data_IF_143308613651
#
_entry.id   IF_143308613651
#
_cell.length_a   1.000
_cell.length_b   1.000
_cell.length_c   1.000
_cell.angle_alpha   90.00
_cell.angle_beta   90.00
_cell.angle_gamma   90.00
#
_symmetry.space_group_name_H-M   'P 1'
#
loop_
_entity.id
_entity.type
_entity.pdbx_description
1 polymer ?
#
# COMPACT_ATOMS: atom_id res chain seq x y z
N UNK A 1 -8.21 -4.76 41.92
CA UNK A 1 -7.07 -3.55 40.90
C UNK A 1 -6.19 -5.34 39.98
N UNK A 2 -5.84 -6.27 40.10
CA UNK A 2 -5.65 -7.28 39.62
C UNK A 2 -6.46 -7.69 38.79
N UNK A 3 -7.59 -8.15 39.26
CA UNK A 3 -8.56 -8.98 38.67
C UNK A 3 -9.11 -7.94 37.34
N UNK A 4 -9.62 -6.80 37.63
CA UNK A 4 -9.90 -5.96 36.68
C UNK A 4 -8.55 -5.35 35.56
N UNK A 5 -7.70 -5.50 35.78
CA UNK A 5 -6.54 -5.58 34.63
C UNK A 5 -6.07 -6.96 33.89
N UNK A 6 -6.94 -8.31 34.41
CA UNK A 6 -7.19 -9.45 33.99
C UNK A 6 -8.14 -9.57 32.89
N UNK A 7 -9.36 -9.15 33.47
CA UNK A 7 -10.36 -8.88 32.53
C UNK A 7 -10.34 -7.84 31.46
N UNK A 8 -9.55 -6.84 31.71
CA UNK A 8 -9.43 -6.16 30.39
C UNK A 8 -8.29 -6.55 29.80
N UNK A 9 -7.16 -7.59 29.76
CA UNK A 9 -6.50 -8.23 28.92
C UNK A 9 -7.22 -9.17 28.39
N UNK A 10 -8.21 -9.76 28.84
CA UNK A 10 -9.40 -10.33 27.98
C UNK A 10 -10.31 -9.84 27.20
N UNK A 11 -10.52 -8.43 27.82
CA UNK A 11 -11.39 -7.90 26.71
C UNK A 11 -10.58 -6.79 25.26
N UNK A 12 -9.45 -6.70 25.59
CA UNK A 12 -8.57 -6.27 24.23
C UNK A 12 -8.40 -7.78 23.50
N UNK A 13 -8.50 -7.63 22.10
CA UNK A 13 -7.98 -8.92 21.02
C UNK A 13 -6.53 -9.28 21.19
N UNK A 14 -6.21 -10.19 21.19
CA UNK A 14 -4.53 -10.56 21.23
C UNK A 14 -3.89 -10.30 19.79
N UNK A 15 -3.18 -9.72 19.38
CA UNK A 15 -2.58 -9.38 18.31
C UNK A 15 -1.09 -10.10 17.89
N UNK A 16 -0.86 -10.46 17.22
CA UNK A 16 0.30 -10.83 16.28
C UNK A 16 0.67 -10.11 15.18
N UNK A 17 2.09 -9.70 15.32
CA UNK A 17 2.41 -9.03 14.34
C UNK A 17 3.65 -10.10 13.30
N UNK A 18 3.95 -9.48 11.92
CA UNK A 18 5.12 -9.56 11.37
C UNK A 18 6.38 -9.15 11.54
N UNK A 19 7.15 -10.11 12.12
CA UNK A 19 8.46 -9.64 12.93
C UNK A 19 9.25 -8.85 11.68
N UNK A 20 9.01 -8.65 10.18
CA UNK A 20 10.05 -8.07 9.68
C UNK A 20 9.81 -6.84 9.25
N UNK A 21 8.42 -6.24 9.22
CA UNK A 21 7.61 -5.16 9.07
C UNK A 21 6.52 -4.85 10.03
N UNK A 22 6.75 -5.06 11.27
CA UNK A 22 5.38 -4.85 12.51
C UNK A 22 3.86 -4.87 11.59
N UNK A 23 3.78 -5.15 10.87
CA UNK A 23 2.04 -5.62 10.22
C UNK A 23 1.40 -6.27 11.49
N UNK A 24 0.51 -5.88 11.76
CA UNK A 24 -0.24 -6.37 12.96
C UNK A 24 -1.39 -7.26 12.64
N UNK A 25 -1.90 -7.96 13.33
CA UNK A 25 -3.40 -8.56 12.64
C UNK A 25 -3.92 -9.41 13.98
N UNK A 26 -5.19 -9.60 13.76
CA UNK A 26 -5.98 -10.48 15.12
C UNK A 26 -5.44 -12.07 15.26
N UNK A 27 -5.15 -12.12 16.45
CA UNK A 27 -4.84 -13.78 16.74
C UNK A 27 -5.77 -14.63 16.17
N UNK A 28 -5.58 -15.63 15.75
CA UNK A 28 -6.06 -16.57 14.82
C UNK A 28 -7.30 -16.46 13.66
N UNK A 29 -6.89 -14.99 13.45
CA UNK A 29 -7.48 -14.74 11.97
C UNK A 29 -6.20 -14.95 11.02
N UNK A 30 -6.98 -16.49 9.86
CA UNK A 30 -5.91 -16.98 8.91
C UNK A 30 -6.35 -15.84 7.83
N UNK A 31 -7.37 -15.06 7.82
CA UNK A 31 -7.51 -13.94 6.28
C UNK A 31 -6.62 -12.75 6.56
N UNK A 32 -7.00 -12.48 8.06
CA UNK A 32 -5.89 -11.38 8.42
C UNK A 32 -4.43 -11.98 8.12
N UNK A 33 -3.82 -12.93 8.52
CA UNK A 33 -2.78 -13.09 8.41
C UNK A 33 -2.15 -12.87 6.71
N UNK A 34 -3.06 -13.51 6.28
CA UNK A 34 -2.90 -13.69 5.14
C UNK A 34 -2.75 -12.30 4.01
N UNK A 35 -3.64 -11.52 4.59
CA UNK A 35 -4.03 -10.09 4.18
C UNK A 35 -3.09 -9.48 4.55
N UNK A 36 -2.32 -9.40 5.92
CA UNK A 36 -1.04 -8.74 6.58
C UNK A 36 0.37 -9.28 5.69
N UNK A 37 0.28 -10.17 5.01
CA UNK A 37 1.41 -10.71 4.00
C UNK A 37 1.35 -9.93 2.58
N UNK A 38 -0.27 -9.83 1.86
CA UNK A 38 -0.46 -9.15 1.46
C UNK A 38 0.03 -7.81 1.36
N UNK A 39 -0.16 -6.48 2.18
CA UNK A 39 0.11 -5.82 2.38
C UNK A 39 1.41 -4.84 2.27
N UNK A 40 2.28 -6.52 2.82
CA UNK A 40 4.07 -6.04 2.12
C UNK A 40 4.12 -6.48 1.02
N UNK A 41 3.15 -6.42 0.11
CA UNK A 41 3.46 -6.08 -1.53
C UNK A 41 4.54 -4.87 -2.01
N UNK A 42 4.02 -3.93 -1.78
CA UNK A 42 4.77 -2.79 -1.84
C UNK A 42 6.04 -2.74 -1.29
N UNK A 43 6.41 -3.00 -0.48
CA UNK A 43 7.85 -3.54 0.09
C UNK A 43 8.30 -4.48 -0.80
N UNK A 44 8.07 -5.52 -0.68
CA UNK A 44 8.88 -6.52 -2.01
C UNK A 44 9.19 -6.21 -2.95
N UNK A 45 7.79 -5.60 -4.09
CA UNK A 45 7.90 -4.61 -5.04
C UNK A 45 9.63 -3.73 -5.17
N UNK A 46 9.05 -2.56 -4.25
CA UNK A 46 10.32 -1.51 -3.81
C UNK A 46 11.73 -2.10 -3.91
N UNK A 47 11.72 -2.95 -2.62
CA UNK A 47 12.82 -3.65 -2.29
C UNK A 47 13.41 -4.70 -3.33
N UNK A 48 12.96 -5.76 -3.69
CA UNK A 48 13.26 -6.69 -4.61
C UNK A 48 13.22 -6.07 -5.98
N UNK A 49 12.16 -5.87 -6.61
CA UNK A 49 12.26 -5.12 -8.17
C UNK A 49 13.05 -4.45 -8.22
N UNK A 50 13.12 -3.06 -7.85
CA UNK A 50 13.57 -2.09 -8.13
C UNK A 50 15.31 -2.20 -7.79
N UNK A 51 15.67 -2.45 -7.12
CA UNK A 51 16.79 -2.90 -6.40
C UNK A 51 17.88 -3.82 -7.51
N UNK A 52 17.19 -4.92 -7.63
CA UNK A 52 17.55 -6.00 -8.70
C UNK A 52 17.51 -5.35 -9.81
N UNK A 53 16.01 -4.59 -10.76
CA UNK A 53 16.66 -3.52 -12.03
C UNK A 53 17.97 -2.82 -11.99
N UNK A 54 17.97 -1.98 -10.86
CA UNK A 54 19.14 -0.71 -10.88
C UNK A 54 20.42 -1.43 -11.32
N UNK A 55 20.49 -2.35 -10.29
CA UNK A 55 21.79 -3.26 -10.37
C UNK A 55 22.22 -3.97 -11.85
N UNK A 56 21.06 -4.53 -12.42
CA UNK A 56 21.30 -5.37 -14.02
C UNK A 56 21.00 -5.04 -14.80
N UNK A 57 19.94 -4.09 -14.92
CA UNK A 57 19.38 -3.12 -16.02
C UNK A 57 19.57 -2.06 -16.13
N UNK A 58 19.91 -1.11 -16.39
CA UNK A 58 20.02 0.56 -16.62
C UNK A 58 19.32 0.94 -17.60
N UNK A 59 17.77 0.48 -17.60
CA UNK A 59 17.35 1.07 -18.29
C UNK A 59 16.33 2.47 -18.16
N UNK A 60 16.39 3.32 -18.95
CA UNK A 60 16.10 4.37 -18.96
C UNK A 60 13.98 4.77 -18.05
N UNK A 61 13.46 3.39 -18.94
CA UNK A 61 11.96 3.15 -18.58
C UNK A 61 12.22 2.96 -16.83
N UNK A 62 13.30 2.00 -16.26
CA UNK A 62 12.95 1.86 -15.02
C UNK A 62 13.21 3.38 -13.87
N UNK A 63 14.50 3.82 -14.74
CA UNK A 63 14.45 5.10 -13.59
C UNK A 63 13.61 6.30 -13.67
N UNK A 64 12.98 6.27 -14.95
CA UNK A 64 11.52 7.11 -14.92
C UNK A 64 10.46 6.84 -14.09
N UNK A 65 10.20 5.39 -14.69
CA UNK A 65 9.52 4.48 -13.46
C UNK A 65 9.94 4.74 -11.66
N UNK A 66 10.63 4.79 -11.46
CA UNK A 66 11.13 4.87 -10.24
C UNK A 66 11.12 6.01 -9.55
N UNK A 67 11.70 7.27 -10.39
CA UNK A 67 11.62 8.51 -9.97
C UNK A 67 10.17 9.25 -10.32
N UNK A 68 9.01 8.23 -11.04
CA UNK A 68 7.93 8.86 -10.89
C UNK A 68 6.85 8.35 -9.50
N UNK A 69 7.16 6.90 -9.01
CA UNK A 69 6.71 6.24 -8.08
C UNK A 69 7.22 7.17 -6.77
N UNK A 70 8.55 7.50 -6.47
CA UNK A 70 9.35 8.44 -5.74
C UNK A 70 8.27 9.61 -5.34
N UNK A 71 8.45 10.48 -6.46
CA UNK A 71 7.60 11.44 -6.57
C UNK A 71 6.16 11.28 -5.94
N UNK A 72 5.89 10.49 -6.66
CA UNK A 72 3.99 9.88 -5.75
C UNK A 72 4.06 9.65 -4.28
N UNK A 73 5.06 8.85 -4.38
CA UNK A 73 5.38 8.88 -2.73
C UNK A 73 5.34 10.28 -1.64
N UNK A 74 6.46 11.09 -2.38
CA UNK A 74 6.41 12.39 -1.98
C UNK A 74 5.12 13.12 -1.41
N UNK A 75 4.04 12.92 -2.69
CA UNK A 75 2.88 13.74 -2.94
C UNK A 75 1.97 13.06 -1.73
N UNK A 76 2.11 11.81 -1.50
CA UNK A 76 1.36 11.07 -0.77
C UNK A 76 2.03 11.91 1.22
N UNK A 77 2.74 11.56 1.26
CA UNK A 77 3.34 12.60 2.35
C UNK A 77 3.18 14.09 2.68
N UNK A 78 3.40 14.81 1.81
CA UNK A 78 2.19 15.96 1.60
C UNK A 78 1.40 16.05 2.06
N UNK A 79 0.62 15.55 1.40
CA UNK A 79 -1.05 15.43 1.62
C UNK A 79 -1.45 15.20 2.72
N UNK A 80 -0.52 13.88 3.25
CA UNK A 80 -0.78 13.11 4.60
C UNK A 80 -0.69 14.77 5.88
N UNK A 81 0.48 15.49 5.12
CA UNK A 81 1.01 16.39 6.65
C UNK A 81 0.09 17.82 6.23
N UNK A 82 -0.16 17.80 5.57
CA UNK A 82 -1.44 19.16 5.16
C UNK A 82 -2.58 18.30 5.49
N UNK A 83 -3.23 17.88 5.12
CA UNK A 83 -5.06 17.34 5.89
C UNK A 83 -4.98 16.90 7.04
N UNK A 84 -3.91 15.93 7.56
CA UNK A 84 -3.91 15.55 8.86
C UNK A 84 -4.93 14.98 9.24
N UNK A 85 -5.42 14.18 8.60
CA UNK A 85 -6.70 13.57 8.99
C UNK A 85 -6.37 12.00 9.97
N UNK A 86 -7.07 11.56 11.16
CA UNK A 86 -6.72 10.62 11.94
C UNK A 86 -7.13 9.06 11.32
N UNK A 87 -6.27 8.57 11.55
CA UNK A 87 -6.70 6.99 11.65
C UNK A 87 -7.84 6.13 12.02
N UNK A 88 -8.73 5.16 11.36
CA UNK A 88 -9.70 4.52 12.74
C UNK A 88 -9.33 4.74 14.04
N UNK A 89 -10.30 4.48 14.92
CA UNK A 89 -9.60 4.53 16.29
C UNK A 89 -9.03 3.13 16.41
N UNK A 90 -9.02 1.62 16.16
CA UNK A 90 -8.51 1.01 15.76
C UNK A 90 -7.13 1.07 15.94
N UNK A 91 -6.31 1.93 15.29
CA UNK A 91 -5.15 2.25 15.24
C UNK A 91 -3.92 2.09 16.63
N UNK A 92 -4.64 2.38 17.67
CA UNK A 92 -3.82 2.59 19.14
C UNK A 92 -3.29 1.36 18.94
N UNK A 93 -4.26 0.05 19.09
CA UNK A 93 -4.00 -1.24 19.27
C UNK A 93 -2.93 -1.93 18.26
N UNK A 94 -3.12 -1.34 17.00
CA UNK A 94 -2.23 -1.50 15.76
C UNK A 94 -0.51 -0.93 15.80
N UNK A 95 -0.60 0.30 16.84
CA UNK A 95 0.52 1.32 17.04
C UNK A 95 0.94 1.69 15.40
N UNK A 96 -0.19 2.50 15.50
CA UNK A 96 -0.21 3.08 13.98
C UNK A 96 -1.00 4.14 13.92
N UNK A 97 -1.20 4.79 14.98
CA UNK A 97 -1.98 6.21 15.48
C UNK A 97 -0.56 7.44 15.05
N UNK A 98 0.96 7.16 15.09
CA UNK A 98 1.52 8.23 15.31
C UNK A 98 1.88 8.76 13.51
N UNK A 99 0.93 8.38 12.52
CA UNK A 99 0.85 9.20 11.17
C UNK A 99 -0.60 9.04 10.80
N UNK A 100 -0.57 10.33 9.64
CA UNK A 100 -2.01 10.42 9.31
C UNK A 100 -2.96 9.40 8.55
N UNK A 101 -3.76 9.33 7.99
CA UNK A 101 -4.61 8.33 7.77
C UNK A 101 -4.95 8.72 6.23
N UNK A 102 -5.08 9.73 5.60
CA UNK A 102 -5.10 10.14 4.32
C UNK A 102 -4.43 11.14 3.45
N UNK A 103 -3.95 10.28 2.22
CA UNK A 103 -4.71 9.37 1.61
C UNK A 103 -3.86 7.95 2.32
N UNK A 104 -4.08 6.69 1.31
CA UNK A 104 -3.48 5.70 2.03
C UNK A 104 -2.50 5.05 1.17
N UNK A 105 -0.92 5.07 1.63
CA UNK A 105 0.52 5.07 0.97
C UNK A 105 0.30 3.79 -0.22
N UNK A 106 -0.55 2.55 0.79
CA UNK A 106 -0.58 1.49 -0.12
C UNK A 106 -1.27 1.46 -1.34
N UNK A 107 -2.68 1.69 -1.05
CA UNK A 107 -3.36 1.71 -1.85
C UNK A 107 -3.03 2.83 -2.98
N UNK A 108 -2.33 4.24 -2.55
CA UNK A 108 -1.72 4.64 -3.76
C UNK A 108 -0.69 4.37 -4.54
N UNK A 109 0.45 3.51 -3.58
CA UNK A 109 1.51 2.78 -4.20
C UNK A 109 1.40 2.02 -5.79
N UNK A 110 0.36 1.11 -4.90
CA UNK A 110 -0.20 -0.08 -5.87
C UNK A 110 -0.98 0.27 -7.05
N UNK A 111 -1.84 1.33 -6.99
CA UNK A 111 -2.46 1.71 -8.08
C UNK A 111 -1.71 2.72 -9.26
N UNK A 112 -0.88 3.40 -8.30
CA UNK A 112 0.46 4.22 -9.51
C UNK A 112 1.03 2.69 -9.96
N UNK A 113 1.46 1.75 -9.11
CA UNK A 113 1.75 0.56 -10.02
C UNK A 113 1.51 -0.21 -11.11
N UNK A 114 0.12 -0.27 -10.69
CA UNK A 114 -0.92 -1.09 -11.69
C UNK A 114 -1.09 -0.22 -13.05
N UNK A 115 -1.18 1.55 -12.89
CA UNK A 115 -1.36 2.28 -13.88
C UNK A 115 -0.46 2.43 -14.98
N UNK A 116 0.91 2.77 -14.30
CA UNK A 116 2.04 3.13 -15.12
C UNK A 116 2.41 1.48 -15.71
N UNK A 117 2.17 0.57 -15.20
CA UNK A 117 2.86 -1.16 -16.19
C UNK A 117 1.58 -0.72 -16.81
N UNK A 118 0.41 -1.06 -16.53
CA UNK A 118 -0.60 -0.88 -17.68
C UNK A 118 -0.39 -0.47 -18.89
N UNK A 119 -0.31 0.83 -18.67
CA UNK A 119 -0.18 1.61 -19.75
C UNK A 119 1.06 1.72 -20.79
N UNK A 120 1.73 1.56 -20.14
CA UNK A 120 3.51 1.46 -20.56
C UNK A 120 3.75 0.06 -21.40
N UNK A 121 2.59 -0.93 -20.99
CA UNK A 121 2.78 -2.37 -21.47
C UNK A 121 1.57 -2.18 -22.98
N UNK A 122 0.83 -1.44 -22.52
CA UNK A 122 -0.47 -0.89 -23.69
C UNK A 122 -0.18 -0.39 -25.65
N UNK A 123 1.34 0.46 -24.29
CA UNK A 123 1.67 1.90 -25.20
C UNK A 123 2.43 0.61 -26.25
N UNK A 124 3.34 -0.50 -26.33
CA UNK A 124 4.08 -0.97 -26.61
C UNK A 124 3.17 -1.89 -27.46
N UNK A 125 2.16 -2.59 -26.87
CA UNK A 125 1.41 -3.66 -27.66
C UNK A 125 -0.11 -3.61 -27.27
N UNK A 126 -0.82 -3.14 -28.40
CA UNK A 126 -2.20 -3.17 -27.47
C UNK A 126 -3.21 -4.42 -27.43
N UNK A 127 -2.26 -5.60 -28.19
CA UNK A 127 -2.39 -7.22 -27.97
C UNK A 127 -2.09 -7.59 -26.46
N UNK A 128 -1.10 -6.73 -25.99
CA UNK A 128 -0.66 -7.22 -24.26
C UNK A 128 -1.28 -7.06 -23.29
N UNK A 129 -3.18 -7.05 -23.84
CA UNK A 129 -4.31 -6.41 -22.22
C UNK A 129 -4.48 -7.37 -21.40
N UNK A 130 -3.75 -8.27 -21.57
CA UNK A 130 -4.26 -9.75 -20.69
C UNK A 130 -2.47 -9.31 -19.43
N UNK A 131 -1.62 -9.46 -19.80
CA UNK A 131 -0.02 -8.94 -19.21
C UNK A 131 -0.28 -7.28 -18.62
N UNK A 132 -0.90 -6.14 -19.08
CA UNK A 132 -1.68 -5.13 -18.09
C UNK A 132 -2.55 -4.98 -17.37
N UNK A 133 -3.39 -6.44 -17.11
CA UNK A 133 -4.22 -6.77 -16.17
C UNK A 133 -3.88 -7.22 -15.27
N UNK A 134 -3.00 -7.85 -14.90
CA UNK A 134 -1.84 -8.71 -14.06
C UNK A 134 -1.79 -8.22 -12.84
N UNK A 135 -1.19 -6.61 -13.06
CA UNK A 135 -1.23 -5.89 -11.31
C UNK A 135 -2.23 -5.48 -10.62
N UNK A 136 -3.47 -5.36 -11.54
CA UNK A 136 -4.71 -5.08 -10.77
C UNK A 136 -5.31 -5.83 -9.37
N UNK A 137 -5.47 -7.29 -9.55
CA UNK A 137 -5.82 -7.86 -8.89
C UNK A 137 -4.60 -8.14 -7.41
N UNK A 138 -3.75 -7.17 -7.43
CA UNK A 138 -2.63 -7.06 -6.31
C UNK A 138 -3.10 -6.15 -6.01
N UNK A 139 -3.64 -4.60 -6.69
CA UNK A 139 -3.79 -3.63 -5.72
C UNK A 139 -4.95 -3.52 -5.34
N UNK A 140 -5.66 -4.11 -5.56
CA UNK A 140 -6.96 -4.14 -5.35
C UNK A 140 -7.29 -4.98 -4.10
N UNK A 141 -6.41 -6.28 -3.54
CA UNK A 141 -6.23 -7.21 -2.40
C UNK A 141 -5.63 -6.04 -1.78
N UNK A 142 -4.21 -5.81 -2.08
CA UNK A 142 -3.57 -4.64 -1.29
C UNK A 142 -4.69 -3.36 -0.16
N UNK A 143 -5.07 -2.65 -1.29
CA UNK A 143 -6.37 -1.67 -0.71
C UNK A 143 -7.13 -2.51 0.44
N UNK A 144 -7.94 -3.86 0.13
CA UNK A 144 -8.81 -4.49 0.95
C UNK A 144 -8.08 -4.62 2.15
N UNK A 145 -6.69 -5.01 2.21
CA UNK A 145 -6.03 -5.69 2.89
C UNK A 145 -6.06 -4.30 4.25
N UNK A 146 -5.92 -3.21 3.32
CA UNK A 146 -5.83 -1.91 4.57
C UNK A 146 -6.78 -1.87 5.25
N UNK A 147 -8.08 -1.85 4.90
CA UNK A 147 -9.31 -1.74 5.12
C UNK A 147 -9.88 -2.81 6.56
N UNK A 148 -9.88 -4.20 6.07
CA UNK A 148 -9.79 -5.17 6.79
C UNK A 148 -9.11 -6.03 7.91
N UNK A 149 -7.87 -5.07 8.35
CA UNK A 149 -6.88 -5.23 9.02
C UNK A 149 -7.02 -3.83 10.08
N UNK A 150 -7.94 -2.97 9.45
CA UNK A 150 -8.67 -1.70 10.54
C UNK A 150 -7.17 -0.53 10.27
N UNK A 151 -6.16 -0.85 9.37
CA UNK A 151 -5.55 0.67 9.26
C UNK A 151 -5.73 1.49 8.70
N UNK A 152 -7.12 1.46 7.70
CA UNK A 152 -7.46 2.69 7.28
C UNK A 152 -9.04 2.61 6.53
N UNK A 153 -9.53 4.20 6.56
CA UNK A 153 -10.93 4.15 6.28
C UNK A 153 -11.24 3.50 4.79
N UNK A 154 -12.14 3.19 4.31
CA UNK A 154 -12.50 3.29 3.04
C UNK A 154 -12.16 4.71 2.11
N UNK A 155 -12.60 5.29 2.59
CA UNK A 155 -12.31 6.60 1.96
C UNK A 155 -10.81 6.84 1.91
N UNK A 156 -10.10 6.80 3.14
CA UNK A 156 -8.47 7.02 2.77
C UNK A 156 -8.24 6.35 1.86
N UNK A 157 -8.34 4.41 1.65
CA UNK A 157 -7.61 4.30 0.63
C UNK A 157 -8.29 4.50 -0.98
N UNK A 158 -9.56 4.39 -0.95
CA UNK A 158 -9.74 4.82 -2.29
C UNK A 158 -9.61 6.37 -2.93
N UNK A 159 -9.21 7.15 -1.98
CA UNK A 159 -8.46 8.74 -2.17
C UNK A 159 -7.22 8.39 -2.38
N UNK A 160 -6.36 7.42 -1.75
CA UNK A 160 -4.88 6.40 -2.50
C UNK A 160 -4.67 6.39 -3.42
N UNK A 161 -6.14 5.03 -4.10
CA UNK A 161 -6.23 4.72 -5.27
C UNK A 161 -6.20 5.62 -6.15
N UNK A 162 -7.26 6.80 -6.38
CA UNK A 162 -7.25 7.91 -7.23
C UNK A 162 -6.14 8.49 -7.26
N UNK A 163 -5.25 9.30 -6.45
CA UNK A 163 -4.23 9.62 -6.26
C UNK A 163 -3.01 8.77 -7.13
N UNK A 164 -2.87 7.78 -6.72
CA UNK A 164 -2.52 6.78 -7.56
C UNK A 164 -2.46 6.58 -9.08
N UNK A 165 -4.13 6.45 -9.55
CA UNK A 165 -4.82 6.18 -10.87
C UNK A 165 -3.78 7.73 -11.89
N UNK A 166 -4.24 8.55 -11.04
CA UNK A 166 -3.92 9.73 -11.84
C UNK A 166 -2.64 10.29 -11.60
N UNK A 167 -1.49 10.16 -10.93
CA UNK A 167 -0.43 10.48 -11.08
C UNK A 167 0.52 9.02 -11.87
N UNK A 168 0.22 8.05 -11.64
CA UNK A 168 0.82 7.12 -12.69
C UNK A 168 0.28 7.26 -14.04
N UNK A 169 -0.70 7.81 -14.22
CA UNK A 169 -1.07 7.77 -15.64
C UNK A 169 -0.25 9.83 -16.57
N UNK A 170 -0.80 10.64 -15.55
CA UNK A 170 0.42 11.62 -15.60
C UNK A 170 2.07 11.07 -16.02
N UNK A 171 2.82 10.29 -15.24
CA UNK A 171 4.20 10.21 -15.20
C UNK A 171 4.74 9.18 -16.49
N UNK A 172 3.28 8.77 -17.29
CA UNK A 172 3.58 7.57 -18.61
C UNK A 172 3.73 8.79 -19.66
N UNK A 173 2.40 9.36 -19.65
CA UNK A 173 2.59 10.96 -20.74
C UNK A 173 3.36 11.61 -20.99
N UNK A 174 4.37 11.56 -19.51
CA UNK A 174 5.51 12.88 -19.41
C UNK A 174 6.53 12.82 -19.89
N UNK A 175 6.83 10.70 -20.82
CA UNK A 175 8.04 10.01 -20.81
C UNK A 175 8.04 9.96 -22.49
#
# INVERSE_FOLDING_TARGET
MAEYQEMAAEVLPSLKAIALTHVRYRRGDKLGLFLAWVSLIPVFISLGGFVSHFLFRRELQGICFAAGLLASQFLNELIKHSVAQSRPAYCELLEACDSHGWPSSHSQYMFFFATYLSLLTLHRSPARRVIAAVPWPLAFLTMLSRVYLGYHTVAQVFAGAVVGLVFGAICLVTN
#
